data_IF_527561681573
#
_entry.id   IF_527561681573
#
_cell.length_a   1.000
_cell.length_b   1.000
_cell.length_c   1.000
_cell.angle_alpha   90.00
_cell.angle_beta   90.00
_cell.angle_gamma   90.00
#
_symmetry.space_group_name_H-M   'P 1'
#
loop_
_entity.id
_entity.type
_entity.pdbx_description
1 polymer ?
#
# COMPACT_ATOMS: atom_id res chain seq x y z
N UNK A 1 -30.51 22.82 -2.20
CA UNK A 1 -30.99 22.36 -4.26
C UNK A 1 -29.75 21.35 -4.58
N UNK A 2 -28.63 21.14 -4.34
CA UNK A 2 -27.58 20.36 -4.60
C UNK A 2 -27.36 19.07 -4.36
N UNK A 3 -28.59 18.45 -2.89
CA UNK A 3 -28.37 17.40 -2.46
C UNK A 3 -29.27 16.58 -3.43
N UNK A 4 -30.11 16.88 -4.16
CA UNK A 4 -30.98 15.71 -4.87
C UNK A 4 -30.30 15.44 -6.27
N UNK A 5 -29.80 16.31 -7.00
CA UNK A 5 -28.63 16.37 -7.66
C UNK A 5 -27.86 15.07 -8.28
N UNK A 6 -27.25 15.00 -6.71
CA UNK A 6 -26.17 14.11 -6.89
C UNK A 6 -27.05 12.72 -6.69
N UNK A 7 -27.82 12.70 -5.97
CA UNK A 7 -28.86 11.50 -5.80
C UNK A 7 -29.24 11.52 -7.02
N UNK A 8 -29.72 11.84 -8.52
CA UNK A 8 -30.03 11.36 -9.43
C UNK A 8 -28.91 10.62 -10.08
N UNK A 9 -27.79 11.07 -10.24
CA UNK A 9 -26.66 10.53 -11.00
C UNK A 9 -26.27 8.88 -9.89
N UNK A 10 -26.67 8.89 -9.07
CA UNK A 10 -26.76 7.19 -8.19
C UNK A 10 -27.36 6.63 -9.05
N UNK A 11 -28.80 7.08 -9.45
CA UNK A 11 -29.96 5.76 -9.78
C UNK A 11 -29.45 5.44 -11.16
N UNK A 12 -28.55 6.08 -11.95
CA UNK A 12 -28.07 5.85 -13.25
C UNK A 12 -26.75 4.58 -13.32
N UNK A 13 -26.43 4.41 -12.21
CA UNK A 13 -25.07 3.42 -11.90
C UNK A 13 -25.75 2.13 -11.33
N UNK A 14 -27.16 2.50 -10.40
CA UNK A 14 -27.55 1.43 -9.96
C UNK A 14 -27.93 0.38 -10.48
N UNK A 15 -28.69 0.84 -11.98
CA UNK A 15 -29.24 0.48 -13.08
C UNK A 15 -28.84 -0.69 -13.79
N UNK A 16 -27.26 -0.98 -13.97
CA UNK A 16 -26.61 -1.56 -14.84
C UNK A 16 -25.76 -2.86 -14.20
N UNK A 17 -25.46 -2.36 -13.00
CA UNK A 17 -25.20 -3.54 -12.03
C UNK A 17 -25.72 -4.70 -11.43
N UNK A 18 -26.73 -4.82 -11.91
CA UNK A 18 -27.67 -5.67 -11.24
C UNK A 18 -27.53 -7.25 -10.92
N UNK A 19 -26.40 -7.39 -12.04
CA UNK A 19 -25.39 -8.99 -12.32
C UNK A 19 -24.67 -9.36 -11.60
N UNK A 20 -23.56 -8.72 -11.66
CA UNK A 20 -22.06 -8.92 -11.56
C UNK A 20 -21.50 -7.97 -10.32
N UNK A 21 -21.79 -7.72 -8.91
CA UNK A 21 -21.09 -7.07 -8.78
C UNK A 21 -21.17 -7.86 -7.06
N UNK A 22 -20.84 -9.15 -6.66
CA UNK A 22 -20.53 -9.72 -5.95
C UNK A 22 -19.21 -10.63 -6.14
N UNK A 23 -18.37 -10.30 -5.11
CA UNK A 23 -17.50 -11.24 -4.67
C UNK A 23 -17.31 -12.26 -3.88
N UNK A 24 -17.03 -13.28 -4.02
CA UNK A 24 -16.68 -13.91 -2.83
C UNK A 24 -15.49 -14.49 -1.80
N UNK A 25 -15.31 -14.30 -0.99
CA UNK A 25 -13.87 -14.28 -0.72
C UNK A 25 -13.56 -15.72 0.10
N UNK A 26 -12.40 -16.67 -0.50
CA UNK A 26 -12.31 -17.98 -0.09
C UNK A 26 -11.65 -18.25 1.67
N UNK A 27 -12.60 -18.81 2.30
CA UNK A 27 -12.14 -18.94 3.51
C UNK A 27 -12.84 -18.43 4.68
N UNK A 28 -14.15 -17.33 4.36
CA UNK A 28 -14.69 -17.00 5.32
C UNK A 28 -14.91 -16.22 6.14
N UNK A 29 -13.68 -15.36 5.86
CA UNK A 29 -13.26 -13.58 6.39
C UNK A 29 -12.80 -13.06 5.17
N UNK A 30 -13.16 -11.93 5.01
CA UNK A 30 -12.22 -10.87 4.10
C UNK A 30 -11.19 -10.65 4.57
N UNK A 31 -10.38 -11.10 3.69
CA UNK A 31 -8.44 -10.33 3.79
C UNK A 31 -8.40 -8.92 3.14
N UNK A 32 -7.32 -7.93 3.72
CA UNK A 32 -7.36 -6.68 2.70
C UNK A 32 -6.59 -7.23 1.23
N UNK A 33 -5.49 -8.27 1.06
CA UNK A 33 -5.07 -8.48 -0.14
C UNK A 33 -6.84 -8.84 -1.80
N UNK A 34 -7.79 -9.45 -0.56
CA UNK A 34 -8.72 -9.92 -2.03
C UNK A 34 -9.64 -8.20 -2.23
N UNK A 35 -9.81 -7.35 -1.14
CA UNK A 35 -9.98 -5.92 -1.05
C UNK A 35 -9.14 -5.10 -2.23
N UNK A 36 -8.11 -5.36 -2.49
CA UNK A 36 -7.00 -4.73 -3.13
C UNK A 36 -7.27 -5.08 -4.30
N UNK A 37 -7.63 -6.34 -4.64
CA UNK A 37 -7.76 -7.04 -6.18
C UNK A 37 -8.80 -6.68 -6.82
N UNK A 38 -10.16 -6.70 -6.07
CA UNK A 38 -11.70 -5.58 -5.98
C UNK A 38 -11.27 -4.44 -6.68
N UNK A 39 -10.83 -3.96 -5.69
CA UNK A 39 -10.78 -2.16 -5.86
C UNK A 39 -9.37 -2.05 -7.64
N UNK A 40 -8.87 -2.85 -7.83
CA UNK A 40 -7.95 -2.91 -9.12
C UNK A 40 -8.86 -3.32 -10.02
N UNK A 41 -9.54 -4.47 -9.94
CA UNK A 41 -10.59 -5.25 -11.23
C UNK A 41 -11.64 -3.38 -11.48
N UNK A 42 -12.27 -2.76 -10.62
CA UNK A 42 -13.10 -1.90 -10.37
C UNK A 42 -12.22 -0.70 -11.54
N UNK A 43 -11.26 -0.29 -10.58
CA UNK A 43 -10.91 0.82 -11.04
C UNK A 43 -10.36 0.46 -12.65
N UNK A 44 -10.34 -0.70 -13.12
CA UNK A 44 -9.66 -1.40 -14.53
C UNK A 44 -11.04 -1.04 -15.41
N UNK A 45 -12.32 -1.34 -15.22
CA UNK A 45 -13.47 -1.93 -15.60
C UNK A 45 -14.40 -0.27 -15.61
N UNK A 46 -14.21 0.82 -14.63
CA UNK A 46 -14.69 1.95 -14.76
C UNK A 46 -13.57 2.94 -15.21
N UNK A 47 -12.52 2.94 -16.17
CA UNK A 47 -11.81 3.56 -16.74
C UNK A 47 -12.70 4.53 -17.72
N UNK A 48 -13.03 6.13 -17.27
CA UNK A 48 -13.52 7.02 -18.35
C UNK A 48 -12.10 7.55 -19.07
N UNK A 49 -12.85 7.97 -20.67
CA UNK A 49 -11.85 8.90 -21.14
C UNK A 49 -12.33 10.37 -21.27
N UNK A 50 -11.24 11.32 -20.68
CA UNK A 50 -11.27 12.48 -20.67
C UNK A 50 -11.01 13.28 -21.92
N UNK A 51 -11.35 14.56 -21.89
CA UNK A 51 -11.23 15.37 -22.92
C UNK A 51 -9.84 15.49 -23.76
N UNK A 52 -8.71 15.80 -22.98
CA UNK A 52 -7.72 15.65 -23.44
C UNK A 52 -6.81 14.61 -24.26
N UNK A 53 -7.92 13.78 -24.26
CA UNK A 53 -7.96 12.36 -24.45
C UNK A 53 -7.26 10.96 -23.25
N UNK A 54 -6.94 11.58 -22.36
CA UNK A 54 -6.40 10.55 -21.60
C UNK A 54 -7.45 9.72 -20.80
N UNK A 55 -6.95 8.27 -20.15
CA UNK A 55 -7.66 7.57 -19.48
C UNK A 55 -7.65 7.77 -18.13
N UNK A 56 -8.72 8.43 -17.10
CA UNK A 56 -8.93 8.26 -16.37
C UNK A 56 -9.80 7.26 -15.53
N UNK A 57 -9.16 6.82 -14.05
CA UNK A 57 -9.64 5.49 -13.52
C UNK A 57 -10.44 6.64 -12.31
N UNK A 58 -11.20 6.07 -11.85
CA UNK A 58 -12.04 6.39 -10.97
C UNK A 58 -11.21 6.60 -9.18
N UNK A 59 -11.33 7.70 -8.86
CA UNK A 59 -10.58 7.93 -7.32
C UNK A 59 -11.40 8.08 -6.07
N UNK A 60 -12.87 7.46 -6.36
CA UNK A 60 -13.82 7.37 -4.97
C UNK A 60 -13.66 6.12 -4.54
N UNK A 61 -13.81 5.23 -3.92
CA UNK A 61 -14.27 4.12 -3.92
C UNK A 61 -14.72 3.47 -2.76
N UNK A 62 -16.14 3.31 -2.56
CA UNK A 62 -16.47 1.98 -1.87
C UNK A 62 -16.84 0.83 -1.45
N UNK A 63 -16.19 0.68 -0.20
CA UNK A 63 -16.05 -1.33 -0.35
C UNK A 63 -17.39 -1.29 0.48
N UNK A 64 -18.60 -1.89 0.42
CA UNK A 64 -19.71 -2.65 1.26
C UNK A 64 -19.24 -3.94 1.67
N UNK A 65 -19.49 -4.27 3.03
CA UNK A 65 -18.63 -5.95 3.57
C UNK A 65 -20.02 -5.76 4.73
N UNK A 66 -19.65 -7.29 5.51
CA UNK A 66 -20.97 -7.39 6.46
C UNK A 66 -20.49 -6.78 7.78
N UNK A 67 -21.27 -6.97 8.85
CA UNK A 67 -20.60 -6.39 9.39
C UNK A 67 -19.84 -6.99 11.13
N UNK A 68 -19.73 -8.64 10.35
CA UNK A 68 -18.84 -8.78 10.78
C UNK A 68 -17.23 -8.89 10.45
N UNK A 69 -17.35 -8.59 8.88
CA UNK A 69 -15.90 -8.33 8.54
C UNK A 69 -15.32 -7.18 8.45
N UNK A 70 -16.46 -5.63 8.78
CA UNK A 70 -15.85 -4.68 9.39
C UNK A 70 -15.02 -4.79 10.47
N UNK A 71 -15.57 -5.38 11.73
CA UNK A 71 -15.30 -5.62 12.63
C UNK A 71 -13.92 -6.15 12.77
N UNK A 72 -13.87 -7.48 12.07
CA UNK A 72 -12.72 -7.70 11.98
C UNK A 72 -11.39 -6.50 10.81
N UNK A 73 -11.96 -5.96 10.14
CA UNK A 73 -11.08 -5.32 9.11
C UNK A 73 -11.01 -3.90 10.09
N UNK A 74 -11.54 -3.37 11.14
CA UNK A 74 -11.33 -2.19 12.06
C UNK A 74 -10.39 -2.44 13.12
N UNK A 75 -9.75 -4.04 13.24
CA UNK A 75 -8.77 -3.87 13.89
C UNK A 75 -7.28 -3.80 13.58
N UNK A 76 -7.28 -3.35 12.66
CA UNK A 76 -6.21 -2.49 11.64
C UNK A 76 -6.54 -1.15 10.91
N UNK A 77 -6.57 -0.03 11.35
CA UNK A 77 -6.78 1.49 11.18
C UNK A 77 -6.13 1.39 10.13
N UNK A 78 -4.74 0.68 9.63
CA UNK A 78 -4.04 1.32 8.37
C UNK A 78 -5.13 1.20 7.50
N UNK A 79 -5.55 -0.06 7.25
CA UNK A 79 -6.37 -0.84 6.05
C UNK A 79 -6.49 0.15 4.83
N UNK A 80 -7.59 1.10 5.00
CA UNK A 80 -8.27 1.79 4.20
C UNK A 80 -6.89 2.51 3.44
N UNK A 81 -6.50 2.92 4.18
CA UNK A 81 -5.08 4.11 4.04
C UNK A 81 -4.24 3.17 2.62
N UNK A 82 -3.89 2.40 3.29
CA UNK A 82 -2.77 0.92 2.72
C UNK A 82 -3.45 0.99 1.31
N UNK A 83 -4.77 0.32 0.90
CA UNK A 83 -5.61 -0.10 0.18
C UNK A 83 -5.58 1.06 -1.05
N UNK A 84 -5.46 2.38 -0.17
CA UNK A 84 -5.72 3.89 -1.32
C UNK A 84 -4.43 4.04 -1.93
N UNK A 85 -3.27 3.67 -1.14
CA UNK A 85 -1.82 4.23 -1.39
C UNK A 85 -1.55 3.00 -2.26
N UNK A 86 -1.72 1.83 -2.13
CA UNK A 86 -1.77 0.64 -3.25
C UNK A 86 -2.58 1.22 -4.36
N UNK A 87 -3.76 1.33 -4.44
CA UNK A 87 -4.69 1.70 -5.78
C UNK A 87 -4.10 3.04 -6.87
N UNK A 88 -3.73 3.79 -5.87
CA UNK A 88 -2.83 5.07 -6.23
C UNK A 88 -1.73 4.86 -6.84
N UNK A 89 -1.22 3.55 -6.67
CA UNK A 89 0.33 3.12 -7.34
C UNK A 89 0.04 2.57 -8.35
N UNK A 90 -1.07 1.41 -7.95
CA UNK A 90 -1.61 0.57 -9.57
C UNK A 90 -1.67 1.64 -10.76
N UNK A 91 -2.74 2.47 -10.67
CA UNK A 91 -3.49 3.60 -11.55
C UNK A 91 -2.55 4.08 -12.16
N UNK A 92 -1.56 4.85 -11.42
CA UNK A 92 -0.31 5.05 -11.74
C UNK A 92 0.40 4.63 -12.97
N UNK A 93 0.91 3.12 -12.34
CA UNK A 93 1.83 2.42 -13.14
C UNK A 93 1.28 2.15 -13.66
N UNK A 94 -0.20 1.75 -14.26
CA UNK A 94 -0.97 1.42 -15.54
C UNK A 94 -1.22 2.66 -16.41
N UNK A 95 -0.80 3.61 -16.33
CA UNK A 95 -0.62 4.73 -16.98
C UNK A 95 -2.00 5.65 -16.93
N UNK A 96 -2.72 5.42 -16.16
CA UNK A 96 -3.77 5.89 -16.29
C UNK A 96 -3.96 7.10 -15.45
N UNK A 97 -4.47 8.00 -15.43
CA UNK A 97 -4.67 9.43 -14.84
C UNK A 97 -5.23 9.42 -13.49
N UNK A 98 -5.51 10.03 -12.77
CA UNK A 98 -6.54 10.49 -11.13
C UNK A 98 -6.88 11.98 -11.40
N UNK A 99 -8.25 12.33 -11.29
CA UNK A 99 -8.98 13.30 -11.25
C UNK A 99 -8.49 14.11 -10.45
N UNK A 100 -7.89 12.91 -8.76
CA UNK A 100 -8.13 13.53 -7.84
C UNK A 100 -7.34 12.62 -6.70
N UNK A 101 -7.30 12.96 -5.17
CA UNK A 101 -6.69 12.02 -4.81
C UNK A 101 -7.45 10.90 -4.82
N UNK A 102 -6.76 9.25 -4.37
CA UNK A 102 -7.40 8.15 -3.95
C UNK A 102 -8.26 8.17 -3.05
N UNK A 103 -9.79 7.93 -2.69
CA UNK A 103 -10.27 7.80 -1.28
C UNK A 103 -11.00 6.54 -1.41
N UNK A 104 -10.31 5.60 -0.46
CA UNK A 104 -10.96 4.13 0.02
C UNK A 104 -11.99 4.40 1.01
N UNK A 105 -13.17 3.93 1.01
CA UNK A 105 -14.33 3.58 2.24
C UNK A 105 -14.35 2.61 2.37
N UNK A 106 -14.58 1.87 3.74
CA UNK A 106 -14.95 0.60 4.06
C UNK A 106 -16.06 1.14 4.96
N UNK A 107 -17.36 0.53 4.73
CA UNK A 107 -18.80 0.58 4.99
C UNK A 107 -19.09 -1.20 5.71
N UNK A 108 -19.94 -0.80 6.34
CA UNK A 108 -20.98 -1.70 6.76
C UNK A 108 -22.50 -1.78 5.79
N UNK A 109 -22.66 -2.59 4.81
CA UNK A 109 -24.04 -2.90 3.63
C UNK A 109 -24.84 -3.89 4.52
N UNK A 110 -25.45 -3.40 4.57
CA UNK A 110 -26.91 -4.52 5.11
C UNK A 110 -27.15 -5.16 3.81
N UNK A 111 -27.57 -6.92 4.31
CA UNK A 111 -27.58 -7.38 3.65
C UNK A 111 -26.75 -8.46 3.18
N UNK A 112 -25.37 -7.72 2.99
CA UNK A 112 -23.91 -8.75 2.84
C UNK A 112 -23.82 -9.87 4.09
N UNK A 113 -23.67 -11.36 3.65
CA UNK A 113 -23.18 -12.45 4.17
C UNK A 113 -21.47 -12.11 4.85
N UNK A 114 -20.79 -12.31 5.49
CA UNK A 114 -19.54 -12.77 5.80
C UNK A 114 -18.89 -12.74 4.30
N UNK A 115 -17.87 -12.44 4.27
CA UNK A 115 -17.26 -13.07 2.77
C UNK A 115 -17.34 -12.63 1.77
N UNK A 116 -18.77 -11.84 1.82
CA UNK A 116 -19.40 -10.83 0.71
C UNK A 116 -19.05 -9.59 0.44
N UNK A 117 -18.74 -9.14 -0.07
CA UNK A 117 -18.22 -7.62 -0.43
C UNK A 117 -18.30 -7.11 -1.82
N UNK A 118 -19.25 -5.91 -2.09
CA UNK A 118 -19.63 -4.81 -3.00
C UNK A 118 -18.31 -4.24 -3.13
N UNK A 119 -18.24 -3.32 -4.49
CA UNK A 119 -17.46 -2.21 -4.96
C UNK A 119 -18.06 -1.35 -5.55
N UNK A 120 -18.53 -0.27 -4.92
CA UNK A 120 -18.55 1.18 -6.32
C UNK A 120 -17.62 2.15 -6.17
N UNK A 121 -18.10 2.71 -7.28
CA UNK A 121 -16.48 3.66 -7.88
C UNK A 121 -17.00 4.63 -8.30
N UNK A 122 -16.54 6.11 -8.14
CA UNK A 122 -16.72 7.18 -9.00
C UNK A 122 -15.57 7.65 -9.34
N UNK A 123 -15.96 9.25 -10.07
CA UNK A 123 -14.68 9.63 -10.44
C UNK A 123 -15.13 11.36 -10.10
N UNK A 124 -14.36 11.72 -8.80
CA UNK A 124 -14.53 13.04 -8.76
C UNK A 124 -13.28 14.12 -8.28
N UNK A 125 -12.87 14.91 -9.03
CA UNK A 125 -12.09 16.29 -9.00
C UNK A 125 -11.59 16.72 -7.41
N UNK A 126 -12.52 16.95 -7.07
CA UNK A 126 -12.18 17.54 -5.20
C UNK A 126 -13.01 16.80 -4.72
N UNK A 127 -12.89 15.07 -3.70
CA UNK A 127 -13.61 15.22 -3.08
C UNK A 127 -13.20 15.32 -1.52
N UNK A 128 -14.13 15.41 -0.90
CA UNK A 128 -14.68 16.14 0.52
C UNK A 128 -14.24 15.22 1.54
N UNK A 129 -15.05 13.90 1.42
CA UNK A 129 -14.50 12.38 2.39
C UNK A 129 -12.96 12.64 2.17
N UNK A 130 -12.57 11.68 3.66
CA UNK A 130 -10.99 11.30 3.64
C UNK A 130 -11.04 9.79 3.84
N UNK A 131 -10.03 8.95 3.52
CA UNK A 131 -9.81 7.34 3.32
C UNK A 131 -10.22 6.99 5.11
N UNK A 132 -10.69 6.02 5.04
CA UNK A 132 -11.81 5.44 6.12
C UNK A 132 -12.43 4.39 6.36
N UNK A 133 -12.78 4.06 7.60
CA UNK A 133 -14.25 3.19 7.88
C UNK A 133 -15.07 4.02 8.23
N UNK A 134 -16.56 3.37 7.29
CA UNK A 134 -17.72 4.75 7.76
C UNK A 134 -18.42 3.74 8.85
N UNK A 135 -18.72 4.66 9.68
CA UNK A 135 -19.69 4.27 10.98
C UNK A 135 -18.88 3.25 11.92
N UNK A 136 -17.82 3.15 11.97
CA UNK A 136 -17.50 2.55 13.86
C UNK A 136 -16.72 3.77 14.56
N UNK A 137 -17.05 4.72 14.86
CA UNK A 137 -16.77 5.55 16.04
C UNK A 137 -17.88 5.13 16.89
N UNK A 138 -17.50 3.96 17.48
CA UNK A 138 -17.74 4.56 19.00
C UNK A 138 -16.77 5.28 19.89
N UNK A 139 -17.81 6.50 19.83
CA UNK A 139 -17.66 7.18 21.41
C UNK A 139 -16.84 6.61 22.35
N UNK A 140 -15.70 6.81 22.42
CA UNK A 140 -14.85 6.93 23.47
C UNK A 140 -14.66 8.43 24.20
N UNK A 141 -16.70 8.59 25.09
CA UNK A 141 -16.40 10.07 25.83
C UNK A 141 -14.94 9.97 26.94
N UNK A 142 -14.14 11.23 26.58
CA UNK A 142 -13.32 11.94 27.37
C UNK A 142 -13.05 11.45 29.16
N UNK A 143 -11.69 11.27 29.02
CA UNK A 143 -11.93 11.93 30.58
C UNK A 143 -9.61 12.42 30.28
N UNK A 144 -10.23 13.82 30.82
CA UNK A 144 -8.57 14.79 31.18
C UNK A 144 -8.69 13.76 32.72
N UNK A 145 -7.31 13.41 32.78
CA UNK A 145 -6.55 14.26 34.01
C UNK A 145 -4.94 14.02 33.54
N UNK A 146 -4.90 15.34 34.28
CA UNK A 146 -3.38 15.94 34.42
C UNK A 146 -2.97 15.45 35.86
N UNK A 147 -1.95 14.43 35.47
CA UNK A 147 -1.02 14.92 36.90
C UNK A 147 0.36 14.87 36.54
N UNK A 148 0.60 16.32 36.79
CA UNK A 148 1.89 16.95 37.25
C UNK A 148 2.17 15.87 38.41
N UNK A 149 3.44 15.44 38.79
CA UNK A 149 4.36 15.72 39.67
C UNK A 149 6.11 15.52 39.56
N UNK A 150 6.96 16.60 40.21
CA UNK A 150 7.97 16.22 39.46
C UNK A 150 8.90 15.13 40.72
N UNK A 151 10.55 14.90 39.96
CA UNK A 151 11.44 14.60 41.49
C UNK A 151 12.93 14.62 40.50
N UNK A 152 13.82 15.47 40.77
CA UNK A 152 15.04 15.80 40.86
C UNK A 152 16.06 14.72 41.37
N UNK A 153 17.51 14.63 40.88
CA UNK A 153 18.34 14.46 41.25
C UNK A 153 19.29 13.22 42.05
N UNK A 154 20.57 12.52 40.74
CA UNK A 154 21.64 12.75 41.21
C UNK A 154 21.62 11.60 42.54
N UNK A 155 22.13 10.04 41.92
CA UNK A 155 23.58 9.95 42.84
C UNK A 155 24.43 9.21 41.49
N UNK A 156 25.79 8.89 42.37
CA UNK A 156 26.78 8.82 41.18
C UNK A 156 27.83 7.48 40.91
N UNK A 157 28.14 7.24 39.85
CA UNK A 157 29.76 6.80 39.70
C UNK A 157 30.23 5.40 40.13
N UNK A 158 30.94 5.03 38.81
CA UNK A 158 31.97 3.44 38.52
C UNK A 158 31.29 2.13 38.27
N UNK A 159 31.40 1.89 37.17
CA UNK A 159 32.30 1.23 36.97
C UNK A 159 32.99 1.20 35.18
N UNK A 160 33.72 1.78 34.56
CA UNK A 160 33.73 1.34 32.93
C UNK A 160 34.53 0.26 32.91
N UNK A 161 34.00 -0.48 31.73
CA UNK A 161 34.25 -1.37 30.38
C UNK A 161 33.96 -1.49 29.07
N UNK A 162 34.76 -1.09 28.88
CA UNK A 162 34.69 -1.26 27.01
C UNK A 162 33.44 -0.88 26.34
N UNK A 163 33.00 0.23 25.54
CA UNK A 163 31.83 0.55 24.63
C UNK A 163 32.91 0.43 22.84
N UNK A 164 31.98 0.06 22.20
CA UNK A 164 32.88 0.34 21.26
C UNK A 164 32.21 1.45 20.22
N UNK A 165 33.24 1.98 19.83
CA UNK A 165 33.15 3.72 19.16
C UNK A 165 31.79 3.70 18.79
N UNK A 166 30.63 5.24 19.54
CA UNK A 166 29.96 5.46 18.56
C UNK A 166 30.80 6.69 17.36
N UNK A 167 30.81 6.31 16.36
CA UNK A 167 31.19 7.23 15.36
C UNK A 167 30.89 6.93 13.49
N UNK A 168 29.24 6.71 13.23
CA UNK A 168 29.14 6.86 11.77
C UNK A 168 27.51 7.93 12.38
N UNK A 169 27.30 9.07 11.82
CA UNK A 169 25.51 9.74 11.85
C UNK A 169 25.06 8.39 10.95
N UNK A 170 24.12 7.66 11.40
CA UNK A 170 22.66 7.53 10.59
C UNK A 170 22.71 8.07 9.60
N UNK A 171 22.66 7.60 8.26
CA UNK A 171 22.10 8.65 6.99
C UNK A 171 20.73 9.52 7.57
N UNK A 172 20.25 10.69 7.49
CA UNK A 172 19.20 11.30 8.03
C UNK A 172 18.48 11.26 6.65
N UNK A 173 18.18 10.78 6.09
CA UNK A 173 17.55 10.79 4.91
C UNK A 173 17.01 9.23 4.45
N UNK A 174 15.41 9.68 3.67
CA UNK A 174 15.00 8.24 3.74
C UNK A 174 15.75 7.09 2.59
N UNK A 175 15.89 5.41 3.20
CA UNK A 175 16.52 4.88 3.21
C UNK A 175 15.59 3.57 2.94
N UNK A 176 15.94 2.81 1.81
CA UNK A 176 15.47 1.84 1.37
C UNK A 176 16.17 0.31 1.52
N UNK A 177 15.46 -0.48 2.31
CA UNK A 177 16.27 -1.60 2.79
C UNK A 177 15.34 -2.84 1.95
N UNK A 178 15.98 -3.95 1.49
CA UNK A 178 15.47 -5.07 0.91
C UNK A 178 15.99 -6.40 1.81
N UNK A 179 14.84 -6.66 2.67
CA UNK A 179 14.04 -8.06 3.11
C UNK A 179 13.84 -9.08 3.16
N UNK A 180 15.00 -10.13 2.88
CA UNK A 180 15.15 -11.32 1.92
C UNK A 180 14.01 -12.62 3.07
N UNK A 181 12.75 -13.11 2.58
CA UNK A 181 11.84 -14.19 3.47
C UNK A 181 11.82 -15.33 3.31
N UNK A 182 14.14 -15.93 3.20
CA UNK A 182 13.90 -17.04 2.98
C UNK A 182 14.20 -17.52 4.37
N UNK A 183 13.99 -17.02 5.35
CA UNK A 183 14.17 -17.66 6.60
C UNK A 183 15.71 -17.17 6.85
N UNK A 184 16.74 -16.33 6.21
CA UNK A 184 17.75 -16.40 6.67
C UNK A 184 17.60 -15.10 7.25
N UNK A 185 16.83 -13.96 7.55
CA UNK A 185 16.71 -12.84 7.74
C UNK A 185 17.84 -11.86 7.06
N UNK A 186 18.55 -12.75 5.77
CA UNK A 186 19.51 -10.97 5.31
C UNK A 186 18.47 -9.98 4.49
N UNK A 187 19.32 -9.06 5.01
CA UNK A 187 18.95 -7.71 5.24
C UNK A 187 19.68 -6.54 4.25
N UNK A 188 19.32 -6.30 2.98
CA UNK A 188 20.31 -5.58 1.94
C UNK A 188 19.74 -4.29 1.93
N UNK A 189 21.20 -2.93 2.01
CA UNK A 189 20.50 -1.70 2.04
C UNK A 189 20.81 -1.01 0.38
N UNK A 190 20.18 -0.58 -0.26
CA UNK A 190 19.88 -0.12 -1.42
C UNK A 190 20.74 0.89 -1.49
N UNK A 191 21.62 0.94 -2.51
CA UNK A 191 22.49 1.92 -2.25
C UNK A 191 21.97 3.26 -3.03
N UNK A 192 22.63 4.40 -3.20
CA UNK A 192 21.93 5.55 -4.44
C UNK A 192 22.62 4.84 -5.74
N UNK A 193 22.12 5.32 -6.61
CA UNK A 193 21.91 4.55 -8.05
C UNK A 193 21.62 3.18 -8.43
N UNK A 194 22.33 2.35 -9.37
CA UNK A 194 21.50 0.92 -9.78
C UNK A 194 21.97 0.07 -8.79
N UNK A 195 21.22 -0.93 -8.46
CA UNK A 195 21.78 -1.66 -7.53
C UNK A 195 20.98 -3.17 -8.36
N UNK A 196 21.71 -3.99 -9.33
CA UNK A 196 21.79 -5.18 -9.61
C UNK A 196 20.92 -6.70 -9.05
N UNK A 197 20.13 -7.08 -8.86
CA UNK A 197 19.53 -7.77 -8.06
C UNK A 197 19.39 -9.48 -9.23
N UNK A 198 19.82 -10.32 -8.84
CA UNK A 198 20.28 -11.59 -9.56
C UNK A 198 20.83 -12.84 -8.99
N UNK A 199 21.03 -13.77 -9.67
CA UNK A 199 21.93 -15.07 -9.50
C UNK A 199 23.60 -14.88 -9.49
N UNK A 200 23.87 -13.96 -10.57
CA UNK A 200 25.32 -13.79 -10.74
C UNK A 200 26.27 -13.69 -9.54
N UNK A 201 27.23 -13.27 -9.59
CA UNK A 201 28.11 -13.07 -8.26
C UNK A 201 28.56 -11.46 -8.67
N UNK A 202 28.41 -11.32 -10.03
CA UNK A 202 28.20 -9.85 -10.21
C UNK A 202 27.25 -9.14 -9.67
N UNK A 203 25.95 -9.65 -9.44
CA UNK A 203 24.56 -8.42 -8.87
C UNK A 203 25.59 -8.55 -7.28
N UNK A 204 24.63 -7.10 -7.26
CA UNK A 204 24.77 -6.44 -5.89
C UNK A 204 24.17 -6.96 -4.68
N UNK A 205 22.70 -7.74 -5.14
CA UNK A 205 21.80 -8.27 -4.17
C UNK A 205 22.02 -9.94 -5.23
N UNK A 206 23.00 -10.86 -4.48
CA UNK A 206 23.05 -12.74 -4.70
C UNK A 206 21.67 -13.32 -4.28
N UNK A 207 21.31 -13.61 -5.39
CA UNK A 207 20.14 -14.56 -4.79
C UNK A 207 20.56 -15.72 -5.78
N UNK A 208 20.72 -16.85 -4.70
CA UNK A 208 21.13 -18.16 -5.20
C UNK A 208 20.01 -18.80 -5.68
N UNK A 209 19.19 -18.72 -6.40
CA UNK A 209 18.13 -19.53 -6.85
C UNK A 209 18.05 -19.60 -8.24
N UNK A 210 17.82 -21.09 -8.84
CA UNK A 210 18.17 -21.40 -9.89
C UNK A 210 16.62 -20.42 -10.85
N UNK A 211 15.40 -20.06 -10.51
CA UNK A 211 14.10 -19.36 -11.18
C UNK A 211 15.11 -18.40 -11.32
N UNK A 212 16.16 -17.44 -10.85
CA UNK A 212 16.30 -15.84 -11.28
C UNK A 212 17.77 -15.60 -11.78
N UNK A 213 16.93 -14.98 -12.90
CA UNK A 213 18.09 -14.43 -13.87
C UNK A 213 19.80 -14.36 -13.46
N UNK A 214 20.72 -14.36 -14.20
CA UNK A 214 21.84 -13.41 -14.09
C UNK A 214 21.75 -11.93 -13.63
N UNK A 215 21.56 -11.09 -14.32
CA UNK A 215 21.38 -10.10 -14.30
C UNK A 215 19.39 -10.23 -14.10
N UNK A 216 18.33 -9.69 -13.27
CA UNK A 216 17.10 -10.19 -12.93
C UNK A 216 16.26 -9.09 -13.14
N UNK A 217 16.59 -8.14 -12.29
CA UNK A 217 16.15 -6.70 -12.06
C UNK A 217 17.17 -5.74 -11.43
N UNK A 218 16.83 -4.75 -11.64
CA UNK A 218 17.50 -3.57 -10.91
C UNK A 218 16.61 -2.64 -10.26
N UNK A 219 16.97 -2.48 -9.20
CA UNK A 219 16.44 -1.21 -8.12
C UNK A 219 17.52 0.04 -8.43
N UNK A 220 17.03 0.94 -9.16
CA UNK A 220 17.02 2.77 -9.14
C UNK A 220 17.03 3.33 -8.08
N UNK A 221 17.94 3.70 -6.62
CA UNK A 221 17.45 4.65 -5.83
C UNK A 221 17.82 5.79 -6.34
N UNK A 222 17.43 7.30 -6.15
CA UNK A 222 17.93 8.45 -6.16
C UNK A 222 17.89 9.42 -5.27
N UNK A 223 17.61 8.31 -3.81
CA UNK A 223 17.69 9.15 -2.43
C UNK A 223 16.42 10.00 -2.50
N UNK A 224 15.44 9.48 -3.12
CA UNK A 224 13.87 10.17 -2.57
C UNK A 224 12.84 8.90 -3.59
N UNK A 225 12.85 8.32 -4.51
CA UNK A 225 12.30 7.68 -5.25
C UNK A 225 13.14 6.45 -5.73
N UNK A 226 12.52 5.03 -5.40
CA UNK A 226 13.08 3.67 -5.80
C UNK A 226 12.24 2.91 -6.93
N UNK A 227 12.92 3.23 -7.51
CA UNK A 227 12.32 2.41 -8.99
C UNK A 227 12.77 0.90 -9.38
N UNK A 228 12.17 -0.28 -9.14
CA UNK A 228 12.45 -1.77 -9.55
C UNK A 228 12.15 -1.64 -11.36
N UNK A 229 13.11 -2.34 -12.49
CA UNK A 229 13.14 -2.86 -13.42
C UNK A 229 13.36 -3.92 -13.66
N UNK A 230 12.31 -5.01 -14.69
CA UNK A 230 12.80 -5.87 -14.68
C UNK A 230 13.62 -5.96 -16.28
N UNK A 231 14.73 -6.57 -16.05
CA UNK A 231 16.22 -6.85 -17.04
C UNK A 231 15.63 -7.79 -18.26
N UNK A 232 14.61 -7.71 -18.45
CA UNK A 232 13.90 -8.94 -19.31
C UNK A 232 14.31 -10.79 -18.91
N UNK A 233 13.91 -10.77 -17.70
CA UNK A 233 14.27 -11.90 -16.99
C UNK A 233 13.97 -13.04 -17.56
N UNK A 234 14.02 -13.85 -17.55
CA UNK A 234 13.34 -15.63 -18.06
C UNK A 234 12.18 -15.26 -17.32
N UNK A 235 11.98 -15.57 -16.23
CA UNK A 235 10.55 -16.21 -14.98
C UNK A 235 9.65 -14.43 -14.91
N UNK A 236 10.20 -13.78 -15.51
CA UNK A 236 9.48 -12.38 -15.07
C UNK A 236 9.51 -11.23 -13.35
N UNK A 237 9.71 -10.23 -12.94
CA UNK A 237 9.19 -10.22 -11.90
C UNK A 237 8.12 -9.81 -11.40
N UNK A 238 7.73 -10.23 -10.04
CA UNK A 238 6.24 -9.65 -9.76
C UNK A 238 6.46 -8.80 -8.82
N UNK A 239 5.72 -7.49 -8.31
CA UNK A 239 5.49 -7.35 -6.87
C UNK A 239 4.20 -7.47 -6.74
N UNK A 240 3.86 -7.63 -5.35
CA UNK A 240 2.50 -7.95 -4.69
C UNK A 240 1.48 -8.75 -5.88
N UNK A 241 2.67 -10.11 -6.43
CA UNK A 241 1.96 -10.95 -7.09
C UNK A 241 1.55 -10.45 -8.66
N UNK A 242 1.80 -8.93 -8.75
CA UNK A 242 1.26 -8.33 -10.14
C UNK A 242 2.94 -8.13 -11.25
N UNK A 243 2.72 -8.93 -12.43
CA UNK A 243 3.78 -8.87 -13.14
C UNK A 243 3.91 -7.74 -13.57
N UNK A 244 5.54 -7.06 -13.23
CA UNK A 244 5.74 -5.75 -13.97
C UNK A 244 7.18 -5.95 -14.89
N UNK A 245 7.09 -4.64 -15.26
CA UNK A 245 8.11 -4.23 -16.30
C UNK A 245 9.12 -3.06 -15.27
N UNK A 246 8.11 -2.31 -14.69
CA UNK A 246 8.66 -1.28 -14.00
C UNK A 246 7.91 -0.49 -13.10
N UNK A 247 8.35 -0.42 -11.70
CA UNK A 247 7.46 -0.50 -10.62
C UNK A 247 8.13 0.54 -9.62
N UNK A 248 7.27 1.61 -8.94
CA UNK A 248 7.49 2.81 -8.21
C UNK A 248 7.63 2.27 -6.70
N UNK A 249 8.66 1.23 -6.22
CA UNK A 249 8.49 0.76 -4.96
C UNK A 249 8.41 1.55 -3.69
N UNK A 250 7.51 1.15 -2.73
CA UNK A 250 6.65 1.36 -1.12
C UNK A 250 7.58 0.78 -0.50
N UNK A 251 6.81 1.33 1.10
CA UNK A 251 7.42 0.69 2.77
C UNK A 251 6.45 -0.41 2.23
N UNK A 252 6.55 -1.82 2.80
CA UNK A 252 5.74 -3.28 2.43
C UNK A 252 5.53 -3.93 1.01
N UNK A 253 6.19 -3.25 0.32
CA UNK A 253 5.81 -4.24 -1.16
C UNK A 253 6.92 -5.09 -1.21
N UNK A 254 6.09 -6.54 -1.76
CA UNK A 254 6.84 -7.59 -1.98
C UNK A 254 7.56 -7.96 -3.19
N UNK A 255 8.72 -8.17 -3.75
CA UNK A 255 9.40 -8.22 -4.98
C UNK A 255 9.60 -9.92 -4.62
N UNK A 256 8.67 -10.50 -6.14
CA UNK A 256 8.91 -12.01 -6.34
C UNK A 256 9.50 -11.79 -7.69
N UNK A 257 10.77 -12.78 -7.19
CA UNK A 257 12.05 -13.24 -8.51
C UNK A 257 12.07 -14.69 -8.20
N UNK A 258 11.86 -15.28 -9.31
CA UNK A 258 11.81 -16.86 -8.86
C UNK A 258 11.14 -17.44 -7.61
N UNK A 259 12.11 -17.98 -6.93
CA UNK A 259 11.88 -18.25 -5.76
C UNK A 259 12.06 -17.76 -4.74
N UNK A 260 12.16 -16.59 -4.52
CA UNK A 260 12.69 -15.44 -3.74
C UNK A 260 11.85 -14.34 -3.42
N UNK A 261 11.20 -14.18 -1.87
CA UNK A 261 10.34 -13.55 -2.05
C UNK A 261 11.53 -12.18 -0.66
N UNK A 262 11.13 -10.96 -1.42
CA UNK A 262 11.94 -9.33 -0.50
C UNK A 262 10.89 -8.78 -0.40
N UNK A 263 11.06 -8.51 1.13
CA UNK A 263 10.35 -6.96 1.28
C UNK A 263 10.66 -6.03 1.53
N UNK A 264 10.28 -5.09 0.90
CA UNK A 264 11.11 -3.31 0.78
C UNK A 264 10.53 -2.84 2.37
N UNK A 265 11.31 -2.38 2.70
CA UNK A 265 11.46 -1.59 3.50
C UNK A 265 12.00 -0.15 3.03
N UNK A 266 11.28 1.11 3.43
CA UNK A 266 11.30 2.16 3.22
C UNK A 266 11.05 3.02 4.54
N UNK A 267 12.17 3.71 5.05
CA UNK A 267 12.32 4.35 6.15
C UNK A 267 12.59 6.01 6.02
N UNK A 268 12.50 6.72 6.95
CA UNK A 268 12.51 8.01 6.65
C UNK A 268 11.86 9.08 5.87
N UNK A 269 10.97 8.36 5.30
CA UNK A 269 9.49 9.25 4.40
C UNK A 269 8.87 9.71 5.22
N UNK A 270 9.36 10.79 6.59
CA UNK A 270 8.51 11.66 7.07
C UNK A 270 7.78 12.29 6.56
N UNK A 271 6.68 13.53 6.38
CA UNK A 271 5.99 14.17 5.51
C UNK A 271 6.61 15.74 6.05
N UNK A 272 7.47 16.32 5.51
CA UNK A 272 7.78 17.77 5.76
C UNK A 272 6.41 18.41 5.24
N UNK A 273 5.53 18.59 6.24
CA UNK A 273 4.56 19.02 6.44
C UNK A 273 4.44 20.94 6.96
N UNK A 274 4.76 21.70 6.11
CA UNK A 274 4.99 22.69 6.08
C UNK A 274 3.51 24.20 6.35
#
# INVERSE_FOLDING_TARGET
MALLDKLAKLDSSLQRGLDNGMAFVFGGKVVPAEIEELLKQEAQDNLSRGDDGKLYSPNVMTVGVSSKDIENLSQDRGVPKDLADQLTRFIRNSGWSLAGPVIVRIAEESGLRTGQLRVSSFLDHEPTEETGFDAIFHHDHGQEDSMTQPHNADEAATTAFMAPTPNQPAPQGPAVTLMLQDGSSRVYHVQEGSNILGRSNDADLRLPDTGVSRQHAEITWNGQDAVLVDLQSTNGTTVNDTPIENWLLADGDVITLGHSHIEVRITGLENQGY
#
